data_IF_987460369834
#
_entry.id   IF_987460369834
#
_cell.length_a   1.000
_cell.length_b   1.000
_cell.length_c   1.000
_cell.angle_alpha   90.00
_cell.angle_beta   90.00
_cell.angle_gamma   90.00
#
_symmetry.space_group_name_H-M   'P 1'
#
loop_
_entity.id
_entity.type
_entity.pdbx_description
1 polymer ?
#
# COMPACT_ATOMS: atom_id res chain seq x y z
N UNK A 1 -9.79 48.88 -41.30
CA UNK A 1 -10.73 48.35 -40.78
C UNK A 1 -10.01 46.73 -39.42
N UNK A 2 -9.54 47.50 -38.56
CA UNK A 2 -9.94 46.53 -37.19
C UNK A 2 -9.80 45.12 -37.37
N UNK A 3 -8.96 45.03 -35.86
CA UNK A 3 -8.96 45.16 -34.66
C UNK A 3 -9.50 43.53 -34.34
N UNK A 4 -8.98 42.64 -33.68
CA UNK A 4 -8.59 43.10 -32.15
C UNK A 4 -7.97 41.32 -31.51
N UNK A 5 -7.30 41.43 -30.60
CA UNK A 5 -7.49 40.39 -29.55
C UNK A 5 -8.26 40.68 -28.65
N UNK A 6 -8.92 39.72 -28.24
CA UNK A 6 -9.22 39.12 -26.62
C UNK A 6 -10.50 37.75 -26.22
N UNK A 7 -9.27 36.75 -25.31
CA UNK A 7 -10.02 35.42 -24.55
C UNK A 7 -11.28 35.51 -23.88
N UNK A 8 -11.68 34.75 -23.81
CA UNK A 8 -12.59 34.76 -22.82
C UNK A 8 -12.65 33.59 -21.80
N UNK A 9 -11.95 33.32 -21.13
CA UNK A 9 -12.11 32.60 -19.68
C UNK A 9 -13.89 32.09 -19.45
N UNK A 10 -14.24 31.28 -19.37
CA UNK A 10 -15.38 30.33 -18.73
C UNK A 10 -15.45 29.24 -18.97
N UNK A 11 -15.91 28.01 -17.73
CA UNK A 11 -15.81 28.45 -16.56
C UNK A 11 -15.01 26.92 -16.11
N UNK A 12 -14.16 26.33 -15.29
CA UNK A 12 -13.99 25.50 -14.64
C UNK A 12 -14.95 24.90 -13.84
N UNK A 13 -15.85 24.06 -14.43
CA UNK A 13 -16.80 23.20 -13.35
C UNK A 13 -15.93 22.09 -12.57
N UNK A 14 -15.51 22.18 -11.81
CA UNK A 14 -15.08 21.01 -10.69
C UNK A 14 -16.26 20.24 -10.76
N UNK A 15 -15.38 19.55 -11.75
CA UNK A 15 -16.70 17.92 -11.72
C UNK A 15 -16.10 16.76 -10.97
N UNK A 16 -16.34 16.24 -10.29
CA UNK A 16 -16.20 15.91 -8.71
C UNK A 16 -15.10 14.79 -9.59
N UNK A 17 -14.31 14.77 -9.22
CA UNK A 17 -12.97 13.80 -10.21
C UNK A 17 -12.93 12.62 -9.37
N UNK A 18 -13.99 12.65 -7.64
CA UNK A 18 -14.38 11.35 -6.99
C UNK A 18 -14.99 9.92 -7.89
N UNK A 19 -15.79 10.72 -8.78
CA UNK A 19 -16.74 9.99 -9.54
C UNK A 19 -16.34 8.59 -11.00
N UNK A 20 -14.95 9.58 -11.94
CA UNK A 20 -14.34 8.53 -12.45
C UNK A 20 -13.50 7.57 -11.94
N UNK A 21 -13.21 7.67 -10.48
CA UNK A 21 -12.02 6.96 -10.23
C UNK A 21 -12.92 5.56 -10.00
N UNK A 22 -13.95 4.90 -9.74
CA UNK A 22 -14.82 3.96 -8.93
C UNK A 22 -15.33 2.97 -10.60
N UNK A 23 -15.62 3.05 -11.59
CA UNK A 23 -15.95 2.63 -12.81
C UNK A 23 -15.10 1.85 -14.06
N UNK A 24 -13.80 2.79 -14.06
CA UNK A 24 -12.72 1.95 -14.69
C UNK A 24 -12.83 1.11 -13.99
N UNK A 25 -13.21 -0.32 -14.17
CA UNK A 25 -12.66 -2.00 -13.98
C UNK A 25 -11.11 -1.92 -12.89
N UNK A 26 -11.77 -2.68 -11.36
CA UNK A 26 -10.61 -2.56 -10.94
C UNK A 26 -8.97 -3.05 -10.93
N UNK A 27 -8.25 -2.15 -10.80
CA UNK A 27 -6.93 -2.80 -11.58
C UNK A 27 -6.53 -4.24 -10.72
N UNK A 28 -7.16 -4.53 -10.05
CA UNK A 28 -7.28 -6.09 -9.09
C UNK A 28 -8.72 -6.62 -8.48
N UNK A 29 -9.22 -7.09 -9.07
CA UNK A 29 -10.33 -7.94 -9.20
C UNK A 29 -11.78 -7.50 -8.48
N UNK A 30 -11.58 -5.93 -8.07
CA UNK A 30 -12.76 -5.16 -7.41
C UNK A 30 -13.15 -5.47 -5.93
N UNK A 31 -11.42 -5.94 -5.05
CA UNK A 31 -11.18 -5.60 -3.89
C UNK A 31 -11.83 -4.00 -3.32
N UNK A 32 -12.61 -3.98 -2.32
CA UNK A 32 -12.97 -2.79 -1.83
C UNK A 32 -11.58 -2.44 -1.06
N UNK A 33 -11.39 -1.26 -1.65
CA UNK A 33 -10.32 -0.04 -1.28
C UNK A 33 -9.93 0.03 0.08
N UNK A 34 -9.67 -0.23 0.93
CA UNK A 34 -9.29 0.43 2.88
C UNK A 34 -8.60 1.25 2.63
N UNK A 35 -8.82 2.68 2.82
CA UNK A 35 -8.04 3.92 3.12
C UNK A 35 -8.64 4.78 4.03
N UNK A 36 -7.15 5.01 4.83
CA UNK A 36 -6.77 5.56 6.04
C UNK A 36 -6.04 6.88 5.85
N UNK A 37 -6.65 7.97 6.30
CA UNK A 37 -5.81 8.99 6.32
C UNK A 37 -5.40 9.57 7.74
N UNK A 38 -4.46 10.10 8.01
CA UNK A 38 -3.95 10.44 9.46
C UNK A 38 -2.96 12.12 8.71
N UNK A 39 -3.58 12.87 9.97
CA UNK A 39 -2.73 14.18 9.98
C UNK A 39 -1.70 13.83 11.02
N UNK A 40 -1.35 13.31 11.70
CA UNK A 40 -0.71 13.03 12.42
C UNK A 40 0.88 12.35 11.93
N UNK A 41 1.79 13.20 12.13
CA UNK A 41 3.12 12.89 11.55
C UNK A 41 3.78 11.32 11.74
N UNK A 42 4.27 10.76 10.77
CA UNK A 42 4.62 9.52 11.05
C UNK A 42 6.12 9.36 10.21
N UNK A 43 7.19 10.55 11.49
CA UNK A 43 8.73 9.92 10.48
C UNK A 43 9.05 8.83 10.52
N UNK A 44 10.00 8.60 9.34
CA UNK A 44 10.21 6.84 9.39
C UNK A 44 12.28 7.36 9.05
N UNK A 45 12.72 6.33 9.06
CA UNK A 45 14.53 6.85 9.00
C UNK A 45 14.86 5.17 9.33
N UNK A 46 16.02 5.06 8.19
CA UNK A 46 17.20 4.02 8.73
C UNK A 46 18.47 3.80 9.22
N UNK A 47 18.37 3.47 10.27
CA UNK A 47 19.91 3.50 11.03
C UNK A 47 20.55 2.36 11.11
N UNK A 48 22.06 2.69 10.36
CA UNK A 48 22.55 1.54 10.49
C UNK A 48 23.64 1.40 11.80
N UNK A 49 23.80 0.05 12.19
CA UNK A 49 24.16 -0.44 13.63
C UNK A 49 25.41 -1.29 13.14
N UNK A 50 26.17 -1.55 13.82
CA UNK A 50 27.23 -2.24 13.82
C UNK A 50 26.84 -3.99 13.26
N UNK A 51 25.98 -4.74 13.68
CA UNK A 51 25.08 -5.60 13.79
C UNK A 51 23.89 -5.81 12.76
N UNK A 52 23.68 -4.54 12.37
CA UNK A 52 22.50 -4.28 11.17
C UNK A 52 21.83 -3.09 10.79
N UNK A 53 21.01 -3.32 9.99
CA UNK A 53 20.05 -1.64 9.72
C UNK A 53 18.70 -1.86 10.55
N UNK A 54 18.63 -1.15 10.94
CA UNK A 54 16.83 -0.85 11.67
C UNK A 54 16.48 0.28 11.13
N UNK A 55 15.01 0.23 10.88
CA UNK A 55 13.48 0.68 10.76
C UNK A 55 13.40 1.32 12.22
N UNK A 56 13.57 2.36 12.23
CA UNK A 56 13.20 3.69 13.23
C UNK A 56 11.98 4.28 12.62
N UNK A 57 10.77 4.49 13.28
CA UNK A 57 9.74 4.85 13.12
C UNK A 57 8.72 5.46 14.42
N UNK A 58 7.62 6.43 14.49
CA UNK A 58 6.82 6.24 14.73
C UNK A 58 5.73 6.63 14.53
N UNK A 59 4.39 5.21 14.68
CA UNK A 59 3.36 5.03 13.68
C UNK A 59 2.10 5.32 14.87
N UNK A 60 1.47 6.12 13.96
CA UNK A 60 -0.31 6.27 14.56
C UNK A 60 -0.78 5.65 15.01
N UNK A 61 -1.57 5.43 16.22
CA UNK A 61 -2.93 4.40 16.36
C UNK A 61 -3.68 3.98 15.49
N UNK A 62 -4.15 4.49 14.46
CA UNK A 62 -5.14 4.63 13.09
C UNK A 62 -4.66 3.64 12.11
N UNK A 63 -3.69 3.84 11.95
CA UNK A 63 -2.78 3.09 11.20
C UNK A 63 -2.49 1.55 11.68
N UNK A 64 -1.99 1.09 13.00
CA UNK A 64 -1.90 -0.17 13.48
C UNK A 64 -3.34 -0.48 14.12
N UNK A 65 -4.61 0.21 13.94
CA UNK A 65 -5.50 -0.54 14.28
C UNK A 65 -6.20 -0.92 12.80
N UNK A 66 -5.85 -0.02 11.70
CA UNK A 66 -6.28 -0.85 10.22
C UNK A 66 -6.00 -2.32 9.84
N UNK A 67 -7.03 -3.15 9.62
CA UNK A 67 -6.82 -4.19 9.29
C UNK A 67 -7.20 -4.57 7.81
N UNK A 68 -6.34 -4.98 7.09
CA UNK A 68 -6.09 -5.60 5.68
C UNK A 68 -6.14 -7.13 5.50
N UNK A 69 -7.04 -7.31 4.42
CA UNK A 69 -6.83 -9.01 3.93
C UNK A 69 -5.55 -9.54 4.07
N UNK A 70 -5.64 -10.53 3.83
CA UNK A 70 -4.38 -11.45 3.71
C UNK A 70 -4.55 -11.65 1.80
N UNK A 71 -3.46 -11.03 1.01
CA UNK A 71 -3.66 -10.71 -0.46
C UNK A 71 -3.46 -12.36 -1.34
N UNK A 72 -4.36 -13.09 -1.81
CA UNK A 72 -4.35 -13.96 -2.87
C UNK A 72 -4.18 -13.90 -3.74
N UNK A 73 -3.54 -15.12 -4.92
CA UNK A 73 -3.65 -14.67 -6.27
C UNK A 73 -5.05 -14.83 -6.44
N UNK A 74 -6.29 -14.78 -6.44
CA UNK A 74 -7.66 -14.88 -6.72
C UNK A 74 -7.98 -13.19 -6.22
N UNK A 75 -7.60 -12.60 -5.69
CA UNK A 75 -7.88 -11.22 -5.23
C UNK A 75 -7.09 -10.26 -5.99
N UNK A 76 -5.73 -10.79 -6.37
CA UNK A 76 -4.87 -10.10 -7.55
C UNK A 76 -5.85 -10.17 -8.59
N UNK A 77 -6.07 -11.31 -9.00
CA UNK A 77 -6.90 -11.55 -10.49
C UNK A 77 -5.50 -12.03 -11.70
N UNK A 78 -6.13 -11.24 -12.80
CA UNK A 78 -5.44 -11.82 -13.90
C UNK A 78 -4.78 -10.68 -14.79
N UNK A 79 -3.52 -10.10 -14.76
CA UNK A 79 -3.17 -8.91 -15.45
C UNK A 79 -3.60 -8.76 -17.14
N UNK A 80 -4.05 -7.98 -17.53
CA UNK A 80 -5.31 -7.87 -19.11
C UNK A 80 -3.79 -8.23 -19.91
N UNK A 81 -2.45 -7.94 -19.96
CA UNK A 81 -1.46 -8.21 -21.02
C UNK A 81 -0.92 -9.43 -21.22
N UNK A 82 -0.39 -10.14 -20.04
CA UNK A 82 0.13 -11.00 -20.15
C UNK A 82 -0.92 -12.33 -19.86
N UNK A 83 -2.30 -11.97 -19.39
CA UNK A 83 -3.32 -12.97 -19.28
C UNK A 83 -2.92 -14.37 -18.11
N UNK A 84 -1.61 -14.17 -17.38
CA UNK A 84 -0.79 -15.07 -16.36
C UNK A 84 -1.45 -14.92 -15.35
N UNK A 85 -1.56 -15.90 -14.14
CA UNK A 85 -1.95 -15.39 -12.98
C UNK A 85 -0.67 -15.26 -11.96
N UNK A 86 -1.15 -14.07 -10.95
CA UNK A 86 -0.05 -14.44 -9.84
C UNK A 86 -0.29 -15.70 -9.22
N UNK A 87 1.10 -16.73 -9.17
CA UNK A 87 1.10 -17.65 -8.70
C UNK A 87 2.64 -18.06 -8.38
N UNK A 88 2.92 -19.39 -7.38
CA UNK A 88 4.11 -19.70 -6.67
C UNK A 88 5.10 -20.30 -8.02
N UNK A 89 6.20 -20.60 -8.25
CA UNK A 89 7.07 -21.38 -9.39
C UNK A 89 6.10 -22.81 -9.62
N UNK A 90 5.91 -23.47 -8.74
CA UNK A 90 5.35 -24.67 -9.26
C UNK A 90 4.19 -24.50 -9.35
N UNK A 91 3.32 -23.65 -9.52
CA UNK A 91 1.63 -23.24 -9.67
C UNK A 91 0.59 -23.30 -9.39
N UNK A 92 1.48 -23.20 -7.97
CA UNK A 92 -0.24 -23.61 -7.06
C UNK A 92 -0.22 -21.71 -6.41
N UNK A 93 -1.34 -21.69 -6.04
CA UNK A 93 -2.06 -20.57 -5.37
C UNK A 93 -1.06 -19.51 -4.33
N UNK A 94 -0.64 -18.13 -5.04
CA UNK A 94 -0.13 -17.32 -3.87
C UNK A 94 -0.53 -17.11 -2.81
N UNK A 95 0.17 -16.87 -1.63
CA UNK A 95 -1.07 -16.35 -0.71
C UNK A 95 0.09 -14.88 -0.10
N UNK A 96 0.02 -14.06 0.31
CA UNK A 96 0.63 -12.91 1.15
C UNK A 96 0.67 -13.21 2.88
N UNK A 97 0.92 -14.29 3.09
CA UNK A 97 0.60 -14.44 4.68
C UNK A 97 2.12 -15.09 5.31
N UNK A 98 2.85 -13.68 4.83
CA UNK A 98 4.59 -13.98 5.09
C UNK A 98 4.61 -12.32 5.07
N UNK A 99 5.29 -11.84 6.38
CA UNK A 99 5.65 -10.49 6.81
C UNK A 99 7.07 -10.07 6.30
N UNK A 100 7.52 -9.02 6.59
CA UNK A 100 9.20 -8.86 5.92
C UNK A 100 10.27 -9.32 6.64
N UNK A 101 9.79 -10.01 8.06
CA UNK A 101 10.59 -10.54 8.73
C UNK A 101 10.30 -12.16 8.84
N UNK A 102 9.83 -12.91 8.23
CA UNK A 102 9.57 -14.13 7.86
C UNK A 102 8.42 -14.23 8.80
N UNK A 103 7.73 -13.15 9.59
CA UNK A 103 6.89 -13.96 10.12
C UNK A 103 5.18 -14.39 9.72
N UNK A 104 4.92 -15.35 10.00
CA UNK A 104 3.72 -15.98 9.23
C UNK A 104 2.68 -15.47 9.41
N UNK A 105 1.54 -15.20 9.22
CA UNK A 105 0.42 -13.86 9.16
C UNK A 105 -0.34 -15.43 9.84
N UNK A 106 -0.90 -15.38 11.37
CA UNK A 106 -1.83 -16.45 11.80
C UNK A 106 -3.41 -16.21 11.62
N UNK A 107 -3.93 -15.11 10.68
CA UNK A 107 -5.03 -14.76 10.54
C UNK A 107 -5.50 -14.49 9.32
N UNK A 108 -6.63 -13.88 8.85
CA UNK A 108 -6.91 -13.91 7.49
C UNK A 108 -7.09 -12.45 7.16
N UNK A 109 -6.44 -11.73 8.39
CA UNK A 109 -5.95 -10.00 8.62
C UNK A 109 -4.72 -10.25 8.77
N UNK A 110 -4.27 -8.53 8.49
CA UNK A 110 -2.57 -8.54 8.63
C UNK A 110 -2.79 -6.72 9.24
N UNK A 111 -2.17 -6.08 9.37
CA UNK A 111 -1.77 -4.49 9.73
C UNK A 111 -1.50 -4.31 8.48
N UNK A 112 -1.87 -3.24 8.25
CA UNK A 112 -1.31 -2.69 6.70
C UNK A 112 0.27 -2.18 6.68
N UNK A 113 0.68 -2.63 5.41
CA UNK A 113 2.17 -2.32 5.02
C UNK A 113 2.88 -3.55 5.16
N UNK A 114 4.24 -3.86 5.21
CA UNK A 114 4.79 -4.38 4.82
C UNK A 114 5.56 -5.30 6.46
N UNK A 115 4.84 -5.11 7.67
CA UNK A 115 5.35 -5.58 8.74
C UNK A 115 4.05 -5.57 9.76
N UNK A 116 3.72 -6.98 9.81
CA UNK A 116 2.69 -7.57 10.73
C UNK A 116 2.87 -6.64 12.09
N UNK A 117 4.22 -6.73 12.73
CA UNK A 117 4.23 -6.32 14.32
C UNK A 117 4.51 -5.09 14.54
N UNK A 118 4.32 -4.12 13.74
CA UNK A 118 4.35 -2.16 14.02
C UNK A 118 3.12 -2.36 15.06
N UNK A 119 3.75 -1.44 15.94
CA UNK A 119 2.54 -1.03 17.49
C UNK A 119 2.90 0.54 17.39
N UNK A 120 1.22 0.74 17.85
CA UNK A 120 1.23 2.36 18.16
C UNK A 120 2.56 3.28 19.04
N UNK A 121 2.91 4.35 18.31
CA UNK A 121 4.06 4.96 19.35
C UNK A 121 5.47 4.38 18.38
N UNK A 122 6.34 4.58 18.94
CA UNK A 122 7.89 4.08 18.90
C UNK A 122 8.09 2.94 18.44
N UNK A 123 8.65 2.46 17.09
CA UNK A 123 9.26 1.58 16.82
C UNK A 123 10.75 1.39 16.58
N UNK A 124 11.54 0.15 16.83
CA UNK A 124 12.81 0.16 16.53
C UNK A 124 13.43 -1.17 16.31
N UNK A 125 13.35 -1.68 15.01
CA UNK A 125 12.89 -2.84 14.26
C UNK A 125 14.06 -3.18 13.50
N UNK A 126 14.86 -4.08 13.38
CA UNK A 126 15.70 -4.75 12.95
C UNK A 126 15.85 -5.18 11.58
N UNK A 127 15.53 -4.82 10.42
CA UNK A 127 15.21 -5.08 9.00
C UNK A 127 16.26 -6.30 8.25
N UNK A 128 17.44 -5.77 8.28
CA UNK A 128 18.47 -6.67 8.08
C UNK A 128 19.63 -6.95 9.15
N UNK A 129 20.21 -7.68 8.96
CA UNK A 129 21.02 -7.99 9.99
C UNK A 129 22.55 -8.22 9.37
N UNK A 130 23.64 -7.81 9.61
CA UNK A 130 25.21 -7.82 8.65
C UNK A 130 25.45 -9.34 8.66
N UNK A 131 25.87 -10.09 7.51
CA UNK A 131 26.79 -11.01 7.99
C UNK A 131 28.07 -10.75 7.80
N UNK A 132 28.84 -10.84 9.15
CA UNK A 132 30.02 -10.64 9.25
C UNK A 132 31.04 -11.91 9.29
#
# INVERSE_FOLDING_TARGET
YLSGAQGLNKQEGAADDSERMQEDAPFFGGTASTSVACDEPMPVTLVEEPDGLYLQCTVPQVVTDTRMQVVTSDMLGVPRIVEERYEQPDGSDYVLDTDLLGQALTATERKAGALNGLVSGENRIRIWEWNN
#
